data_IF_007704164894
#
_entry.id   IF_007704164894
#
_cell.length_a   1.000
_cell.length_b   1.000
_cell.length_c   1.000
_cell.angle_alpha   90.00
_cell.angle_beta   90.00
_cell.angle_gamma   90.00
#
_symmetry.space_group_name_H-M   'P 1'
#
loop_
_entity.id
_entity.type
_entity.pdbx_description
1 polymer ?
#
# COMPACT_ATOMS: atom_id res chain seq x y z
N UNK A 1 2.37 17.04 -6.67
CA UNK A 1 4.04 17.59 -6.89
C UNK A 1 4.61 16.67 -5.43
N UNK A 2 5.92 16.01 -6.53
CA UNK A 2 6.77 15.03 -6.28
C UNK A 2 7.42 15.86 -4.81
N UNK A 3 7.29 16.53 -4.08
CA UNK A 3 7.79 16.31 -2.95
C UNK A 3 7.98 14.86 -2.11
N UNK A 4 9.15 14.47 -1.80
CA UNK A 4 9.46 13.86 -0.86
C UNK A 4 10.06 12.56 -1.46
N UNK A 5 9.50 12.57 -2.84
CA UNK A 5 9.72 10.93 -3.97
C UNK A 5 11.10 10.73 -3.44
N UNK A 6 11.98 11.31 -3.13
CA UNK A 6 13.73 11.24 -2.84
C UNK A 6 13.32 9.62 -1.61
N UNK A 7 12.23 9.92 -0.77
CA UNK A 7 12.47 9.15 0.06
C UNK A 7 12.09 8.25 0.47
N UNK A 8 11.26 8.04 -0.78
CA UNK A 8 10.27 6.58 -1.18
C UNK A 8 10.94 5.46 -1.44
N UNK A 9 12.41 5.39 -1.88
CA UNK A 9 12.89 4.27 -2.05
C UNK A 9 12.98 3.70 -0.55
N UNK A 10 13.52 4.67 0.83
CA UNK A 10 13.64 4.26 2.16
C UNK A 10 12.25 4.03 3.14
N UNK A 11 11.29 4.77 2.66
CA UNK A 11 10.01 4.22 2.97
C UNK A 11 9.73 2.86 2.63
N UNK A 12 9.94 2.50 1.05
CA UNK A 12 9.42 1.01 1.21
C UNK A 12 10.27 -0.07 1.50
N UNK A 13 11.79 0.43 1.70
CA UNK A 13 12.44 -0.68 2.41
C UNK A 13 12.07 -1.08 3.80
N UNK A 14 11.31 0.23 4.70
CA UNK A 14 11.26 0.21 6.00
C UNK A 14 9.53 -0.45 5.97
N UNK A 15 8.89 -0.16 5.27
CA UNK A 15 7.18 -1.11 5.16
C UNK A 15 7.87 -2.54 4.28
N UNK A 16 8.48 -2.74 4.12
CA UNK A 16 8.96 -4.20 4.17
C UNK A 16 9.78 -4.91 4.62
N UNK A 17 10.62 -4.18 5.79
CA UNK A 17 10.84 -4.66 6.60
C UNK A 17 9.78 -4.96 7.75
N UNK A 18 8.47 -4.27 7.76
CA UNK A 18 7.54 -3.93 8.86
C UNK A 18 6.53 -5.23 8.04
N UNK A 19 6.31 -5.70 7.03
CA UNK A 19 5.64 -7.04 6.48
C UNK A 19 6.70 -8.35 7.21
N UNK A 20 7.84 -8.10 7.19
CA UNK A 20 8.78 -9.33 7.72
C UNK A 20 9.00 -9.39 9.05
N UNK A 21 8.67 -8.17 9.77
CA UNK A 21 8.56 -7.89 11.37
C UNK A 21 10.33 -7.88 11.38
N UNK A 22 10.78 -7.32 10.76
CA UNK A 22 12.35 -6.92 11.37
C UNK A 22 12.78 -5.54 11.87
N UNK A 23 13.80 -5.15 12.35
CA UNK A 23 14.18 -4.12 13.11
C UNK A 23 13.41 -3.78 13.79
N UNK A 24 12.28 -4.08 14.15
CA UNK A 24 11.57 -3.32 15.14
C UNK A 24 9.88 -2.63 14.36
N UNK A 25 10.04 -2.61 12.99
CA UNK A 25 9.32 -2.21 12.39
C UNK A 25 8.00 -3.23 11.99
N UNK A 26 7.06 -2.89 11.84
CA UNK A 26 5.53 -3.25 12.00
C UNK A 26 4.06 -2.54 10.88
N UNK A 27 4.15 -4.05 9.82
CA UNK A 27 2.98 -3.46 8.86
C UNK A 27 1.89 -4.40 9.23
N UNK A 28 0.56 -3.84 9.52
CA UNK A 28 -0.65 -4.26 9.54
C UNK A 28 -2.12 -4.10 9.09
N UNK A 29 -2.06 -5.21 8.43
CA UNK A 29 -3.41 -4.98 7.70
C UNK A 29 -4.55 -4.18 8.23
N UNK A 30 -5.21 -3.45 7.79
CA UNK A 30 -6.58 -2.84 8.25
C UNK A 30 -7.69 -3.78 9.31
N UNK A 31 -7.72 -3.96 10.06
CA UNK A 31 -9.15 -4.99 10.10
C UNK A 31 -10.34 -4.59 9.65
N UNK A 32 -11.19 -3.48 9.07
CA UNK A 32 -11.55 -2.69 8.88
C UNK A 32 -11.77 -3.66 7.13
N UNK A 33 -10.26 -3.62 6.26
CA UNK A 33 -10.27 -4.29 5.38
C UNK A 33 -10.53 -5.95 5.44
N UNK A 34 -9.99 -6.56 6.09
CA UNK A 34 -10.06 -7.81 6.17
C UNK A 34 -11.61 -8.42 6.70
N UNK A 35 -11.60 -7.95 7.85
CA UNK A 35 -13.70 -8.24 8.44
C UNK A 35 -14.42 -7.82 7.76
N UNK A 36 -14.34 -6.24 7.22
CA UNK A 36 -15.34 -5.52 7.23
C UNK A 36 -16.06 -5.73 5.39
N UNK A 37 -14.71 -5.93 4.50
CA UNK A 37 -14.66 -5.80 3.30
C UNK A 37 -14.01 -6.98 2.25
N UNK A 38 -13.17 -7.57 2.94
CA UNK A 38 -13.08 -9.04 2.21
C UNK A 38 -13.60 -9.85 1.82
N UNK A 39 -14.00 -10.24 0.61
CA UNK A 39 -15.51 -11.18 0.24
C UNK A 39 -15.95 -10.61 0.39
N UNK A 40 -17.01 -9.39 0.98
CA UNK A 40 -18.06 -8.94 0.92
C UNK A 40 -18.86 -8.18 -0.38
N UNK A 41 -19.43 -8.64 -0.27
CA UNK A 41 -20.54 -8.27 -1.94
C UNK A 41 -20.55 -6.59 -2.41
N UNK A 42 -20.83 -5.85 -1.15
CA UNK A 42 -20.79 -4.76 -1.38
C UNK A 42 -19.65 -3.71 -1.52
N UNK A 43 -18.75 -4.92 -1.72
CA UNK A 43 -16.97 -4.68 -1.95
C UNK A 43 -16.61 -5.22 -2.92
N UNK A 44 -16.79 -5.72 -4.51
CA UNK A 44 -16.94 -6.69 -5.29
C UNK A 44 -14.81 -6.39 -5.81
N UNK A 45 -14.31 -5.17 -5.15
CA UNK A 45 -12.94 -4.98 -5.91
C UNK A 45 -12.16 -5.55 -4.37
N UNK A 46 -12.32 -5.67 -3.58
CA UNK A 46 -11.94 -6.30 -1.91
C UNK A 46 -11.69 -8.00 -2.05
N UNK A 47 -10.39 -7.83 -2.92
CA UNK A 47 -10.38 -9.53 -3.56
C UNK A 47 -9.22 -10.20 -3.04
N UNK A 48 -8.23 -8.87 -2.48
CA UNK A 48 -6.43 -10.22 -2.01
C UNK A 48 -6.36 -10.45 -0.45
N UNK A 49 -6.08 -11.27 -0.60
CA UNK A 49 -5.87 -12.10 0.89
C UNK A 49 -4.74 -11.16 1.56
N UNK A 50 -4.06 -11.81 3.18
CA UNK A 50 -3.26 -11.30 3.11
C UNK A 50 -2.06 -11.43 2.68
N UNK A 51 -1.51 -12.87 1.85
CA UNK A 51 -0.56 -13.43 1.12
C UNK A 51 -0.40 -12.29 -0.10
N UNK A 52 -1.42 -11.98 -0.82
CA UNK A 52 -1.23 -11.09 -2.19
C UNK A 52 -0.71 -9.56 -2.12
N UNK A 53 -1.25 -9.59 -0.43
CA UNK A 53 -0.69 -7.64 -0.19
C UNK A 53 0.52 -7.92 0.48
N UNK A 54 1.19 -9.02 0.83
CA UNK A 54 2.29 -8.79 1.31
C UNK A 54 3.55 -9.18 0.43
N UNK A 55 2.91 -9.39 -0.61
CA UNK A 55 3.38 -10.19 -2.13
C UNK A 55 3.40 -9.08 -2.98
N UNK A 56 2.69 -8.10 -2.99
CA UNK A 56 2.38 -6.92 -3.61
C UNK A 56 2.99 -6.20 -3.05
N UNK A 57 3.56 -5.82 -1.78
CA UNK A 57 4.69 -5.02 -0.84
C UNK A 57 5.84 -5.32 -1.49
N UNK A 58 6.14 -6.28 -1.32
CA UNK A 58 7.60 -7.11 -1.58
C UNK A 58 7.97 -6.85 -2.79
N UNK A 59 7.25 -6.44 -3.85
CA UNK A 59 7.78 -6.84 -5.63
C UNK A 59 6.99 -5.97 -6.36
N UNK A 60 6.22 -4.36 -5.13
CA UNK A 60 6.01 -3.82 -5.83
C UNK A 60 6.91 -2.04 -5.88
N UNK A 61 6.07 -1.34 -5.98
CA UNK A 61 7.11 -0.13 -6.36
C UNK A 61 5.33 1.13 -5.58
N UNK A 62 6.12 2.47 -4.78
CA UNK A 62 5.56 3.47 -4.32
C UNK A 62 5.63 4.70 -5.67
N UNK A 63 4.41 4.64 -6.20
CA UNK A 63 4.01 5.32 -7.40
C UNK A 63 3.16 6.85 -7.06
N UNK A 64 2.11 6.82 -5.75
CA UNK A 64 2.24 8.29 -5.47
C UNK A 64 2.33 8.09 -3.64
N UNK A 65 2.20 9.96 -3.48
CA UNK A 65 2.26 9.97 -2.43
C UNK A 65 1.06 11.12 -1.36
N UNK A 66 0.70 11.20 -0.80
CA UNK A 66 -0.33 12.31 -0.33
C UNK A 66 0.14 12.72 1.04
N UNK A 67 0.55 13.70 1.52
CA UNK A 67 1.51 13.98 2.58
C UNK A 67 0.93 15.87 3.19
N UNK A 68 -0.31 15.81 2.33
CA UNK A 68 -0.99 17.50 2.53
C UNK A 68 -2.02 16.74 3.36
N UNK A 69 -1.91 18.10 4.95
CA UNK A 69 -2.50 17.90 5.73
C UNK A 69 -2.95 19.24 6.24
N UNK A 70 -3.38 19.77 6.89
CA UNK A 70 -3.47 21.44 7.91
C UNK A 70 -2.21 21.54 8.22
N UNK A 71 -2.11 23.21 7.70
CA UNK A 71 -0.86 23.59 7.68
C UNK A 71 0.57 23.26 6.97
N UNK A 72 0.01 22.40 6.09
CA UNK A 72 1.47 21.72 5.12
C UNK A 72 1.79 20.48 5.60
N UNK A 73 1.09 20.07 7.37
CA UNK A 73 2.20 18.57 6.77
C UNK A 73 0.84 17.77 8.06
N UNK A 74 0.72 16.52 6.84
CA UNK A 74 -0.14 15.53 7.29
C UNK A 74 0.96 14.62 8.49
N UNK A 75 0.47 14.39 9.36
CA UNK A 75 1.33 13.53 10.35
C UNK A 75 1.38 12.18 9.88
N UNK A 76 0.30 11.08 9.04
CA UNK A 76 0.11 10.37 8.75
C UNK A 76 0.14 10.25 7.12
N UNK A 77 1.09 10.64 6.65
CA UNK A 77 0.97 10.40 5.04
C UNK A 77 0.45 8.66 4.54
N UNK A 78 0.09 9.31 3.02
CA UNK A 78 -0.71 8.08 2.47
C UNK A 78 0.80 7.81 1.46
N UNK A 79 1.04 6.56 0.93
CA UNK A 79 1.67 5.71 -0.07
C UNK A 79 0.58 4.82 -0.93
N UNK A 80 0.60 5.07 -1.83
CA UNK A 80 0.02 4.02 -3.05
C UNK A 80 1.31 3.05 -3.93
N UNK A 81 1.43 2.14 -3.17
CA UNK A 81 2.41 0.59 -3.65
C UNK A 81 1.02 0.28 -5.11
N UNK A 82 2.05 0.11 -6.15
CA UNK A 82 1.79 -0.89 -7.56
C UNK A 82 2.68 -2.47 -7.08
N UNK A 83 1.94 -3.45 -6.77
CA UNK A 83 2.77 -4.31 -6.87
C UNK A 83 1.64 -5.58 -7.49
N UNK A 84 2.58 -6.74 -8.29
CA UNK A 84 1.64 -8.23 -8.44
C UNK A 84 1.61 -8.94 -7.44
N UNK A 85 0.15 -9.58 -7.36
CA UNK A 85 -0.37 -10.22 -6.26
C UNK A 85 0.12 -11.87 -6.80
N UNK A 86 0.12 -12.40 -5.71
CA UNK A 86 0.23 -14.27 -5.76
C UNK A 86 -0.87 -14.59 -6.60
N UNK A 87 -2.34 -14.53 -6.83
CA UNK A 87 -3.59 -14.73 -7.85
C UNK A 87 -3.28 -13.96 -8.90
N UNK A 88 -2.08 -13.45 -9.53
CA UNK A 88 -2.00 -13.25 -10.94
C UNK A 88 -2.37 -11.94 -10.90
N UNK A 89 -3.00 -10.73 -10.60
CA UNK A 89 -3.81 -9.78 -10.95
C UNK A 89 -2.23 -8.93 -10.12
N UNK A 90 -2.56 -7.49 -10.66
CA UNK A 90 -1.89 -6.30 -10.37
C UNK A 90 -2.58 -5.38 -8.69
N UNK A 91 -2.03 -5.60 -8.12
CA UNK A 91 -2.92 -4.88 -6.91
C UNK A 91 -2.35 -3.41 -6.65
N UNK A 92 -3.14 -2.43 -6.27
CA UNK A 92 -3.23 -1.05 -5.96
C UNK A 92 -3.45 -1.46 -4.18
N UNK A 93 -2.00 -1.08 -3.55
CA UNK A 93 -1.73 -0.97 -1.94
C UNK A 93 -2.00 0.19 -1.43
N UNK A 94 -2.64 0.52 -0.24
CA UNK A 94 -2.30 2.19 -0.12
C UNK A 94 -2.29 1.83 2.04
N UNK A 95 -1.22 2.69 1.81
CA UNK A 95 -0.40 2.15 3.40
C UNK A 95 -0.59 3.70 4.09
N UNK A 96 -0.76 4.07 5.21
CA UNK A 96 -0.74 4.70 5.95
C UNK A 96 0.51 4.72 6.58
N UNK A 97 1.61 6.00 6.65
CA UNK A 97 2.32 5.76 7.18
C UNK A 97 1.96 6.43 8.89
N UNK A 98 2.28 5.78 9.83
CA UNK A 98 2.31 6.27 11.02
C UNK A 98 3.50 6.50 11.56
N UNK A 99 3.86 7.68 12.75
CA UNK A 99 4.70 8.15 13.08
C UNK A 99 5.52 6.99 13.69
N UNK A 100 6.98 7.06 13.79
CA UNK A 100 8.01 5.59 14.41
C UNK A 100 8.17 4.49 13.20
N UNK A 101 8.19 3.40 13.42
CA UNK A 101 8.74 2.43 13.01
C UNK A 101 6.65 1.05 12.67
N UNK A 102 5.47 1.84 12.48
CA UNK A 102 3.99 1.64 12.52
C UNK A 102 3.73 1.89 11.17
N UNK A 103 3.10 0.98 9.83
CA UNK A 103 2.80 0.65 9.06
C UNK A 103 1.21 0.37 8.91
N UNK A 104 0.41 0.78 7.93
CA UNK A 104 -0.74 0.40 8.42
C UNK A 104 -1.76 0.08 6.51
N UNK A 105 -1.68 -1.10 6.17
CA UNK A 105 -2.06 -1.34 4.86
C UNK A 105 -3.54 -0.52 5.25
N UNK A 106 -4.40 0.54 4.66
CA UNK A 106 -5.88 0.66 4.83
C UNK A 106 -6.76 0.06 4.06
N UNK A 107 -6.53 -0.03 2.79
CA UNK A 107 -7.31 -0.44 1.39
C UNK A 107 -6.18 -1.49 0.42
N UNK A 108 -6.82 -2.41 -0.09
CA UNK A 108 -6.14 -2.84 -1.38
C UNK A 108 -7.22 -3.13 -2.66
N UNK A 109 -6.72 -3.11 -3.83
CA UNK A 109 -7.72 -3.61 -4.74
C UNK A 109 -7.01 -3.43 -5.88
N UNK A 110 -7.70 -4.38 -7.15
CA UNK A 110 -7.43 -4.76 -8.32
C UNK A 110 -6.57 -3.11 -9.03
N UNK A 111 -5.83 -3.60 -9.91
CA UNK A 111 -5.35 -2.00 -10.66
C UNK A 111 -6.62 -2.06 -11.83
N UNK A 112 -7.45 -1.66 -11.74
CA UNK A 112 -8.65 -1.66 -13.05
C UNK A 112 -8.98 -0.17 -13.24
N UNK A 113 -8.74 0.38 -12.62
CA UNK A 113 -8.47 2.16 -13.08
C UNK A 113 -7.49 2.45 -13.26
N UNK A 114 -8.26 3.22 -14.67
CA UNK A 114 -6.57 3.96 -15.82
C UNK A 114 -6.03 5.05 -15.55
N UNK A 115 -6.30 5.43 -13.95
CA UNK A 115 -5.42 6.05 -13.24
C UNK A 115 -4.44 4.90 -12.99
N UNK A 116 -4.25 3.60 -12.63
CA UNK A 116 -3.14 3.10 -11.82
C UNK A 116 -2.44 2.50 -12.64
N UNK A 117 -3.67 1.88 -14.20
CA UNK A 117 -2.66 0.70 -14.98
C UNK A 117 -1.74 1.64 -15.77
N UNK A 118 -1.82 2.51 -15.93
CA UNK A 118 -0.09 3.61 -16.20
C UNK A 118 1.16 2.71 -15.97
N UNK A 119 1.20 2.35 -14.50
CA UNK A 119 2.38 2.14 -13.85
C UNK A 119 2.52 0.66 -13.55
N UNK A 120 1.61 -0.39 -14.56
CA UNK A 120 1.73 -1.69 -14.75
C UNK A 120 2.73 -1.62 -15.80
N UNK A 121 3.93 -2.59 -15.82
CA UNK A 121 5.25 -2.61 -16.87
C UNK A 121 4.66 -3.01 -17.97
N UNK A 122 4.66 -2.78 -18.89
CA UNK A 122 4.51 -3.14 -20.41
C UNK A 122 5.44 -4.39 -21.11
N UNK A 123 4.40 -5.23 -21.18
CA UNK A 123 5.44 -6.41 -21.96
C UNK A 123 6.10 -6.23 -23.04
#
# INVERSE_FOLDING_TARGET
MDHMKKYWPKELECIRKGVNHLDGYVTTISPHYMQDRYHNSDYPDRVFDELDIVWAIANGEIVEGYDSGEGGRNPEPERTIIGPAVSGNWAVVIILMKTGNQFIVKTVFPVDRERYSKYIPKS
#
